data_IF_921494141110
#
_entry.id   IF_921494141110
#
_cell.length_a   1.000
_cell.length_b   1.000
_cell.length_c   1.000
_cell.angle_alpha   90.00
_cell.angle_beta   90.00
_cell.angle_gamma   90.00
#
_symmetry.space_group_name_H-M   'P 1'
#
loop_
_entity.id
_entity.type
_entity.pdbx_description
1 polymer ?
#
# COMPACT_ATOMS: atom_id res chain seq x y z
N UNK A 1 2.21 0.68 25.28
CA UNK A 1 2.65 1.78 24.03
C UNK A 1 2.14 1.35 22.83
N UNK A 2 0.92 1.84 22.21
CA UNK A 2 0.41 1.23 20.99
C UNK A 2 1.20 2.04 19.83
N UNK A 3 2.49 2.15 19.47
CA UNK A 3 3.11 3.11 18.95
C UNK A 3 2.10 3.28 17.20
N UNK A 4 1.83 4.71 16.76
CA UNK A 4 1.05 4.77 15.28
C UNK A 4 1.98 4.02 14.27
N UNK A 5 1.18 3.43 13.57
CA UNK A 5 1.66 3.06 12.47
C UNK A 5 1.91 4.73 10.95
N UNK A 6 2.73 4.81 10.34
CA UNK A 6 3.09 5.89 10.12
C UNK A 6 2.91 5.92 8.29
N UNK A 7 3.49 4.54 8.17
CA UNK A 7 4.28 4.39 6.99
C UNK A 7 3.53 2.52 6.38
N UNK A 8 2.96 2.12 5.13
CA UNK A 8 3.43 0.85 4.77
C UNK A 8 3.00 0.90 3.79
N UNK A 9 4.44 0.01 2.78
CA UNK A 9 4.23 -0.47 1.56
C UNK A 9 4.04 -2.35 1.56
N UNK A 10 3.08 -1.91 0.15
CA UNK A 10 2.71 -3.63 0.15
C UNK A 10 3.40 -4.25 -1.34
N UNK A 11 3.35 -5.23 -1.37
CA UNK A 11 3.10 -5.82 -2.94
C UNK A 11 1.76 -5.95 -3.26
N UNK A 12 1.21 -6.39 -3.89
CA UNK A 12 -0.36 -6.52 -4.28
C UNK A 12 -0.88 -6.96 -5.50
N UNK A 13 -1.19 -7.43 -6.13
CA UNK A 13 -1.76 -8.07 -7.67
C UNK A 13 -3.29 -8.06 -7.29
N UNK A 14 -3.52 -7.17 -8.63
CA UNK A 14 -4.69 -6.82 -8.49
C UNK A 14 -5.74 -7.59 -10.31
N UNK A 15 -6.81 -7.69 -10.24
CA UNK A 15 -6.95 -8.32 -11.68
C UNK A 15 -7.07 -7.36 -12.77
N UNK A 16 -6.78 -6.99 -13.99
CA UNK A 16 -6.68 -5.93 -14.89
C UNK A 16 -8.43 -5.88 -15.38
N UNK A 17 -9.21 -7.04 -15.17
CA UNK A 17 -10.38 -6.70 -15.38
C UNK A 17 -11.09 -5.75 -14.42
N UNK A 18 -11.70 -5.12 -14.40
CA UNK A 18 -12.99 -4.14 -13.54
C UNK A 18 -12.50 -3.45 -12.35
N UNK A 19 -11.64 -3.21 -12.28
CA UNK A 19 -10.56 -2.49 -11.42
C UNK A 19 -9.18 -1.67 -11.76
N UNK A 20 -9.41 -0.63 -11.59
CA UNK A 20 -7.95 0.32 -11.97
C UNK A 20 -7.40 0.32 -10.63
N UNK A 21 -6.27 0.88 -11.00
CA UNK A 21 -5.60 1.17 -9.70
C UNK A 21 -5.81 3.06 -8.95
N UNK A 22 -6.74 3.51 -9.89
CA UNK A 22 -7.53 4.69 -8.92
C UNK A 22 -8.39 3.69 -8.07
N UNK A 23 -9.41 3.22 -8.58
CA UNK A 23 -10.49 2.47 -7.25
C UNK A 23 -9.71 1.82 -6.38
N UNK A 24 -8.65 0.97 -6.56
CA UNK A 24 -7.32 0.69 -5.49
C UNK A 24 -7.00 2.24 -4.60
N UNK A 25 -6.62 3.19 -4.98
CA UNK A 25 -5.96 4.10 -4.42
C UNK A 25 -6.97 4.79 -3.57
N UNK A 26 -8.09 5.10 -4.23
CA UNK A 26 -9.31 5.06 -3.34
C UNK A 26 -10.16 4.92 -2.04
N UNK A 27 -10.13 3.59 -2.64
CA UNK A 27 -10.50 2.72 -1.42
C UNK A 27 -9.39 2.88 -0.36
N UNK A 28 -8.15 2.62 -0.98
CA UNK A 28 -7.13 2.43 0.59
C UNK A 28 -7.36 3.72 1.13
N UNK A 29 -7.48 4.88 0.22
CA UNK A 29 -7.47 6.43 0.94
C UNK A 29 -8.91 6.02 2.15
N UNK A 30 -9.96 5.78 1.85
CA UNK A 30 -10.96 5.77 2.84
C UNK A 30 -10.95 5.28 3.90
N UNK A 31 -10.03 4.22 4.43
CA UNK A 31 -9.58 3.45 5.35
C UNK A 31 -9.13 4.42 6.61
N UNK A 32 -9.18 4.27 7.76
CA UNK A 32 -8.50 4.84 9.05
C UNK A 32 -7.30 5.21 9.07
N UNK A 33 -7.03 6.38 9.37
CA UNK A 33 -5.92 7.06 9.61
C UNK A 33 -5.01 7.44 8.63
N UNK A 34 -5.24 6.86 7.08
CA UNK A 34 -5.02 7.48 6.24
C UNK A 34 -4.80 8.37 5.49
N UNK A 35 -3.25 9.63 5.04
CA UNK A 35 -3.72 10.42 4.92
C UNK A 35 -3.06 10.56 3.18
N UNK A 36 -2.37 9.68 2.54
CA UNK A 36 -2.14 9.28 1.23
C UNK A 36 -2.10 8.32 0.92
N UNK A 37 -2.45 7.59 -0.43
CA UNK A 37 -2.04 6.44 -0.92
C UNK A 37 -1.29 7.00 -2.41
N UNK A 38 -0.22 6.23 -2.63
CA UNK A 38 0.62 6.06 -3.98
C UNK A 38 0.34 4.76 -4.18
N UNK A 39 -0.49 4.23 -5.66
CA UNK A 39 -0.01 3.15 -6.07
C UNK A 39 0.96 3.14 -7.59
N UNK A 40 1.70 2.28 -7.66
CA UNK A 40 2.82 2.10 -8.85
C UNK A 40 2.61 0.75 -9.33
N UNK A 41 2.29 0.97 -10.80
CA UNK A 41 2.05 -0.82 -11.22
C UNK A 41 4.28 -0.87 -11.59
N UNK A 42 3.98 -2.47 -11.36
CA UNK A 42 5.32 -2.77 -10.67
C UNK A 42 5.49 -3.66 -12.02
N UNK A 43 4.41 -4.56 -12.10
CA UNK A 43 4.74 -5.72 -13.45
C UNK A 43 2.80 -5.49 -13.93
N UNK A 44 2.90 -6.15 -15.67
CA UNK A 44 2.19 -6.03 -16.45
C UNK A 44 1.87 -7.84 -17.18
N UNK A 45 0.93 -8.50 -16.72
CA UNK A 45 0.44 -9.60 -16.76
C UNK A 45 -1.16 -9.69 -17.80
N UNK A 46 -1.24 -10.72 -18.46
CA UNK A 46 -2.16 -11.06 -19.13
C UNK A 46 -3.38 -10.42 -18.54
N UNK A 47 -3.98 -11.08 -17.29
CA UNK A 47 -4.94 -10.91 -16.42
C UNK A 47 -4.63 -9.93 -14.69
N UNK A 48 -3.48 -9.99 -14.59
CA UNK A 48 -2.86 -9.41 -13.75
C UNK A 48 -2.28 -8.15 -13.57
N UNK A 49 -2.51 -7.03 -12.63
CA UNK A 49 -1.45 -6.02 -12.16
C UNK A 49 -0.33 -6.22 -11.06
N UNK A 50 0.62 -6.12 -11.59
CA UNK A 50 1.26 -6.06 -10.10
C UNK A 50 1.71 -4.85 -9.27
N UNK A 51 1.07 -4.42 -8.51
CA UNK A 51 1.54 -2.93 -7.44
C UNK A 51 2.19 -3.04 -6.31
N UNK A 52 2.78 -2.04 -6.58
CA UNK A 52 3.58 -1.54 -5.26
C UNK A 52 2.43 0.11 -4.90
N UNK A 53 1.76 -0.76 -3.26
CA UNK A 53 1.09 0.45 -2.88
C UNK A 53 1.94 1.31 -1.33
N UNK A 54 2.38 2.27 -1.81
CA UNK A 54 2.32 3.21 -0.31
C UNK A 54 1.28 3.49 -0.12
N UNK A 55 0.86 3.54 1.53
CA UNK A 55 0.21 4.12 2.54
C UNK A 55 0.84 4.62 3.88
N UNK A 56 0.11 6.33 3.75
CA UNK A 56 1.15 7.01 4.54
C UNK A 56 -0.06 7.61 5.37
N UNK A 57 -0.16 7.74 6.79
CA UNK A 57 -0.99 8.56 7.53
C UNK A 57 -0.66 8.22 8.93
N UNK A 58 -1.62 8.24 10.13
CA UNK A 58 -1.39 8.93 11.77
C UNK A 58 -2.07 7.64 12.03
N UNK A 59 -1.59 6.35 12.54
CA UNK A 59 -2.11 5.38 12.88
C UNK A 59 -2.56 4.41 12.13
N UNK A 60 -2.82 4.29 10.80
CA UNK A 60 -3.21 3.17 9.69
C UNK A 60 -3.36 1.67 10.27
N UNK A 61 -4.81 1.57 9.72
CA UNK A 61 -5.32 0.27 10.42
C UNK A 61 -4.49 -0.61 9.33
N UNK A 62 -3.15 -1.60 9.62
CA UNK A 62 -2.90 -2.23 8.21
C UNK A 62 -3.78 -3.36 7.29
N UNK A 63 -4.52 -3.79 8.54
CA UNK A 63 -5.57 -5.19 8.94
C UNK A 63 -6.69 -4.28 7.58
N UNK A 64 -7.18 -3.00 8.42
CA UNK A 64 -8.18 -2.20 7.22
C UNK A 64 -7.43 -1.97 5.76
N UNK A 65 -6.49 -1.71 5.49
CA UNK A 65 -5.50 -1.87 3.99
C UNK A 65 -5.67 -2.80 3.77
N UNK A 66 -5.41 -4.26 4.11
CA UNK A 66 -4.88 -5.15 3.18
C UNK A 66 -6.63 -6.07 3.23
N UNK A 67 -7.78 -5.69 3.92
CA UNK A 67 -9.15 -6.00 3.48
C UNK A 67 -10.10 -4.82 2.47
N UNK A 68 -9.06 -3.55 2.53
CA UNK A 68 -9.69 -2.97 1.16
C UNK A 68 -8.63 -3.40 0.00
N UNK A 69 -7.56 -4.11 -0.46
CA UNK A 69 -7.29 -4.55 -1.29
C UNK A 69 -8.18 -5.80 -1.53
N UNK A 70 -8.47 -6.75 -0.68
CA UNK A 70 -9.17 -7.88 -0.70
C UNK A 70 -10.92 -7.84 -1.86
N UNK A 71 -11.14 -6.24 -0.94
CA UNK A 71 -12.85 -6.33 -1.49
C UNK A 71 -12.42 -5.58 -2.58
N UNK A 72 -11.56 -4.72 -3.17
CA UNK A 72 -11.60 -4.83 -4.77
C UNK A 72 -10.83 -5.99 -5.17
N UNK A 73 -11.07 -7.06 -5.34
CA UNK A 73 -10.66 -8.51 -5.93
C UNK A 73 -9.42 -8.68 -5.77
N UNK A 74 -8.40 -7.55 -5.29
CA UNK A 74 -6.43 -7.86 -5.16
C UNK A 74 -6.39 -8.81 -4.10
N UNK A 75 -5.32 -9.68 -4.13
CA UNK A 75 -3.98 -10.32 -3.25
C UNK A 75 -2.87 -9.12 -2.80
N UNK A 76 -3.21 -9.39 -1.43
CA UNK A 76 -1.70 -8.92 -1.18
C UNK A 76 -0.80 -10.33 -0.65
N UNK A 77 0.66 -9.70 -1.53
CA UNK A 77 2.06 -10.84 -1.51
C UNK A 77 2.51 -10.83 -0.49
N UNK A 78 3.02 -9.08 0.03
CA UNK A 78 3.86 -9.47 0.94
C UNK A 78 3.61 -7.65 1.62
N UNK A 79 4.05 -7.82 3.19
CA UNK A 79 4.32 -5.83 3.62
C UNK A 79 5.74 -6.02 3.23
N UNK A 80 6.08 -5.19 2.41
CA UNK A 80 7.76 -4.94 2.02
C UNK A 80 8.06 -4.09 3.07
N UNK A 81 7.18 -2.98 3.44
CA UNK A 81 8.28 -1.78 4.48
C UNK A 81 7.01 -1.20 5.56
N UNK A 82 7.15 -1.55 6.89
CA UNK A 82 6.36 -0.67 7.78
C UNK A 82 7.68 0.65 8.39
N UNK A 83 6.53 1.42 8.84
CA UNK A 83 7.40 2.75 9.81
C UNK A 83 6.11 2.65 10.69
N UNK A 84 6.95 2.70 11.99
CA UNK A 84 6.15 3.18 13.13
C UNK A 84 6.70 4.09 14.25
N UNK A 85 5.63 5.14 14.37
CA UNK A 85 6.62 6.10 15.58
C UNK A 85 6.29 7.90 15.10
N UNK A 86 6.88 8.23 15.59
CA UNK A 86 6.72 9.95 16.09
C UNK A 86 7.35 10.87 14.05
N UNK A 87 7.82 10.02 13.49
CA UNK A 87 8.57 10.39 11.75
C UNK A 87 8.97 9.33 11.32
N UNK A 88 8.85 9.72 9.94
CA UNK A 88 9.10 8.45 9.19
C UNK A 88 11.09 8.87 8.64
N UNK A 89 11.39 7.82 9.34
CA UNK A 89 12.54 7.82 8.84
C UNK A 89 13.21 7.36 6.82
N UNK A 90 14.22 8.50 6.80
CA UNK A 90 14.51 8.30 5.44
C UNK A 90 15.44 7.43 5.48
N UNK A 91 14.67 6.25 3.69
CA UNK A 91 16.31 5.60 3.71
C UNK A 91 16.98 6.22 3.13
N UNK A 92 18.29 6.51 3.15
CA UNK A 92 19.26 6.85 2.00
C UNK A 92 19.70 5.83 1.11
N UNK A 93 19.00 5.30 -0.15
CA UNK A 93 19.26 4.71 -0.85
C UNK A 93 21.31 4.85 -1.10
N UNK A 94 21.83 4.11 -0.59
CA UNK A 94 22.81 3.78 -1.05
C UNK A 94 23.01 4.10 -2.71
N UNK A 95 23.22 4.77 -3.51
CA UNK A 95 23.71 4.38 -5.15
C UNK A 95 25.01 3.95 -4.91
N UNK A 96 25.00 2.82 -5.44
CA UNK A 96 26.03 2.10 -5.56
C UNK A 96 26.88 2.36 -6.21
N UNK A 97 28.49 2.34 -5.56
CA UNK A 97 29.80 2.81 -6.29
C UNK A 97 29.82 2.11 -7.56
#
# INVERSE_FOLDING_TARGET
>A
MDLPVRRVVIDAAIPTKNVSIVDVAKSLYETRGVKAVRVIVDDVDVDVLGLIVVVEGEGVDVKEIQDAIEKVGGVVHSLDEVVVGEYIPEVHAQEGA
#
